data_IF_949917545142
#
_entry.id   IF_949917545142
#
_cell.length_a   1.000
_cell.length_b   1.000
_cell.length_c   1.000
_cell.angle_alpha   90.00
_cell.angle_beta   90.00
_cell.angle_gamma   90.00
#
_symmetry.space_group_name_H-M   'P 1'
#
loop_
_entity.id
_entity.type
_entity.pdbx_description
1 polymer ?
#
# COMPACT_ATOMS: atom_id res chain seq x y z
N UNK A 1 -4.25 3.42 -8.68
CA UNK A 1 -3.16 3.74 -8.98
C UNK A 1 -2.96 5.10 -9.98
N UNK A 2 -3.39 5.37 -11.34
CA UNK A 2 -3.72 6.37 -11.40
C UNK A 2 -4.43 7.69 -11.21
N UNK A 3 -5.37 7.73 -10.25
CA UNK A 3 -6.11 8.56 -9.51
C UNK A 3 -4.96 9.07 -8.49
N UNK A 4 -4.17 8.05 -8.00
CA UNK A 4 -3.11 8.53 -6.90
C UNK A 4 -2.15 9.24 -7.56
N UNK A 5 -1.87 8.84 -8.81
CA UNK A 5 -0.61 9.54 -9.69
C UNK A 5 -1.51 11.20 -9.76
N UNK A 6 -2.55 11.36 -10.09
CA UNK A 6 -3.33 12.74 -10.59
C UNK A 6 -3.43 13.55 -9.28
N UNK A 7 -3.44 12.83 -7.87
CA UNK A 7 -3.31 13.61 -6.76
C UNK A 7 -2.21 13.98 -6.44
N UNK A 8 -1.15 13.08 -6.84
CA UNK A 8 0.36 13.21 -6.60
C UNK A 8 0.89 14.99 -7.56
N UNK A 9 -0.01 14.55 -8.72
CA UNK A 9 0.64 15.69 -9.85
C UNK A 9 -0.21 17.23 -9.51
N UNK A 10 -1.46 17.07 -9.35
CA UNK A 10 -2.41 18.44 -8.65
C UNK A 10 -1.46 19.39 -7.14
N UNK A 11 -0.62 18.50 -6.50
CA UNK A 11 0.05 18.86 -4.81
C UNK A 11 1.25 19.00 -5.70
N UNK A 12 2.12 18.47 -6.20
CA UNK A 12 3.36 18.84 -6.54
C UNK A 12 4.14 19.26 -7.77
N UNK A 13 3.12 18.57 -9.16
CA UNK A 13 2.90 19.17 -10.27
C UNK A 13 4.36 17.79 -11.32
N UNK A 14 4.52 16.40 -10.29
CA UNK A 14 4.93 15.57 -10.41
C UNK A 14 4.23 13.78 -10.51
N UNK A 15 3.64 12.99 -11.54
CA UNK A 15 2.93 11.96 -11.41
C UNK A 15 3.56 11.00 -10.37
N UNK A 16 4.99 11.11 -10.27
CA UNK A 16 5.12 10.00 -9.61
C UNK A 16 7.05 10.42 -8.79
N UNK A 17 7.85 11.17 -9.48
CA UNK A 17 9.01 11.47 -8.67
C UNK A 17 8.55 12.70 -8.23
N UNK A 18 8.00 13.13 -7.22
CA UNK A 18 7.33 14.48 -6.64
C UNK A 18 8.49 14.99 -5.12
N UNK A 19 9.10 15.88 -5.83
CA UNK A 19 9.53 16.88 -5.10
C UNK A 19 9.64 17.52 -4.31
N UNK A 20 8.64 16.95 -3.26
CA UNK A 20 7.45 17.92 -2.21
C UNK A 20 7.95 17.97 -1.15
N UNK A 21 8.86 16.79 -0.36
CA UNK A 21 9.48 17.09 0.51
C UNK A 21 10.70 17.58 1.10
N UNK A 22 10.55 18.53 1.66
CA UNK A 22 11.98 19.35 2.21
C UNK A 22 12.47 19.38 3.55
N UNK A 23 13.96 19.71 4.07
CA UNK A 23 14.18 19.99 5.42
C UNK A 23 13.33 20.70 5.68
N UNK A 24 12.74 20.43 6.85
CA UNK A 24 11.82 21.18 7.82
C UNK A 24 10.61 21.05 7.46
N UNK A 25 9.48 20.46 6.56
CA UNK A 25 8.57 19.79 6.28
C UNK A 25 8.42 19.50 4.66
N UNK A 26 7.77 20.70 3.98
CA UNK A 26 7.02 20.41 2.68
C UNK A 26 7.09 21.38 1.66
N UNK A 27 7.73 21.48 0.56
CA UNK A 27 7.35 22.79 -0.07
C UNK A 27 6.35 23.67 -0.04
N UNK A 28 5.10 22.83 -0.26
CA UNK A 28 4.07 24.08 -0.04
C UNK A 28 2.91 23.29 0.52
N UNK A 29 1.98 23.93 1.33
CA UNK A 29 0.77 23.03 1.50
C UNK A 29 -0.70 22.42 0.42
N UNK A 30 -0.89 21.92 1.02
CA UNK A 30 -1.98 21.32 0.11
C UNK A 30 -3.57 22.02 0.08
N UNK A 31 -3.79 22.47 -0.95
CA UNK A 31 -5.23 22.90 -1.63
C UNK A 31 -5.77 22.41 -1.11
N UNK A 32 -7.08 22.71 -0.58
CA UNK A 32 -7.98 22.23 0.85
C UNK A 32 -9.02 21.46 -0.52
N UNK A 33 -9.10 22.14 -1.42
CA UNK A 33 -9.58 21.18 -2.61
C UNK A 33 -9.41 19.65 -2.78
N UNK A 34 -8.21 19.64 -2.76
CA UNK A 34 -7.58 18.33 -3.33
C UNK A 34 -7.57 17.96 -1.91
N UNK A 35 -7.43 18.16 -1.04
CA UNK A 35 -7.70 17.23 0.24
C UNK A 35 -9.61 16.81 0.64
N UNK A 36 -10.33 17.44 -0.19
CA UNK A 36 -11.28 17.29 -0.41
C UNK A 36 -11.82 15.70 -1.17
N UNK A 37 -11.55 16.30 -2.71
CA UNK A 37 -11.25 15.35 -3.60
C UNK A 37 -10.44 14.02 -3.51
N UNK A 38 -9.05 13.94 -2.43
CA UNK A 38 -8.98 12.62 -1.79
C UNK A 38 -9.61 12.10 -0.84
N UNK A 39 -10.40 12.65 0.26
CA UNK A 39 -11.19 12.55 0.89
C UNK A 39 -12.59 11.87 0.53
N UNK A 40 -13.24 12.19 -0.56
CA UNK A 40 -14.30 11.60 -1.36
C UNK A 40 -14.35 10.59 -1.99
N UNK A 41 -12.57 10.34 -2.56
CA UNK A 41 -12.29 9.31 -3.37
C UNK A 41 -12.19 8.19 -2.66
N UNK A 42 -11.45 8.53 -1.47
CA UNK A 42 -11.42 7.53 -0.41
C UNK A 42 -12.64 6.18 0.31
N UNK A 43 -13.60 7.78 0.41
CA UNK A 43 -14.90 7.03 0.77
C UNK A 43 -15.72 6.64 -0.38
N UNK A 44 -15.68 6.64 -1.69
CA UNK A 44 -16.06 6.55 -3.17
C UNK A 44 -15.88 5.34 -4.04
N UNK A 45 -15.11 5.82 -4.39
CA UNK A 45 -13.69 5.18 -5.58
C UNK A 45 -13.01 4.17 -4.55
N UNK A 46 -11.91 4.26 -3.51
CA UNK A 46 -11.90 3.12 -3.19
C UNK A 46 -11.99 1.79 -2.53
N UNK A 47 -13.30 1.75 -2.26
CA UNK A 47 -13.77 1.12 -1.52
C UNK A 47 -14.48 -0.43 -2.63
N UNK A 48 -14.94 0.81 -4.09
CA UNK A 48 -15.20 -0.36 -4.86
C UNK A 48 -13.73 -0.95 -5.76
N UNK A 49 -13.10 -0.39 -5.92
CA UNK A 49 -11.52 -0.70 -6.51
C UNK A 49 -11.28 -1.74 -5.75
N UNK A 50 -11.26 -1.63 -4.41
CA UNK A 50 -10.95 -2.39 -3.44
C UNK A 50 -11.56 -3.97 -3.32
N UNK A 51 -12.78 -3.64 -3.65
CA UNK A 51 -14.32 -5.03 -3.92
C UNK A 51 -13.35 -5.89 -4.72
N UNK A 52 -13.25 -5.04 -6.12
CA UNK A 52 -12.96 -5.75 -7.21
C UNK A 52 -11.86 -6.40 -6.92
N UNK A 53 -10.63 -5.79 -6.66
CA UNK A 53 -9.28 -6.47 -6.43
C UNK A 53 -9.32 -7.67 -5.39
N UNK A 54 -9.90 -7.80 -4.53
CA UNK A 54 -10.32 -8.44 -3.65
C UNK A 54 -10.90 -9.57 -4.12
N UNK A 55 -11.89 -9.62 -4.46
CA UNK A 55 -12.85 -10.26 -5.16
C UNK A 55 -12.26 -11.11 -6.07
N UNK A 56 -10.92 -11.04 -7.27
CA UNK A 56 -10.30 -11.05 -8.30
C UNK A 56 -8.72 -11.77 -7.90
N UNK A 57 -8.40 -11.54 -6.84
CA UNK A 57 -7.17 -12.03 -6.15
C UNK A 57 -7.38 -13.06 -5.14
N UNK A 58 -8.16 -12.37 -3.88
CA UNK A 58 -7.97 -13.51 -2.70
C UNK A 58 -9.29 -14.62 -2.94
N UNK A 59 -10.32 -14.03 -3.75
CA UNK A 59 -11.55 -15.06 -3.88
C UNK A 59 -11.52 -15.99 -5.15
N UNK A 60 -10.21 -15.58 -5.87
CA UNK A 60 -9.88 -16.55 -7.07
C UNK A 60 -9.19 -17.83 -6.30
N UNK A 61 -9.98 -19.35 -6.97
CA UNK A 61 -9.31 -20.56 -6.36
C UNK A 61 -7.78 -20.37 -7.01
N UNK A 62 -7.06 -20.05 -8.23
CA UNK A 62 -6.33 -20.50 -8.90
C UNK A 62 -5.46 -19.84 -7.81
N UNK A 63 -5.60 -18.44 -7.72
CA UNK A 63 -4.63 -17.45 -6.43
C UNK A 63 -4.41 -18.27 -5.19
N UNK A 64 -5.46 -19.18 -4.85
CA UNK A 64 -5.63 -19.53 -3.37
C UNK A 64 -4.58 -20.82 -3.35
N UNK A 65 -4.82 -21.81 -4.75
CA UNK A 65 -3.95 -22.82 -4.79
C UNK A 65 -2.47 -22.55 -5.44
N UNK A 66 -2.40 -21.30 -5.66
CA UNK A 66 -0.72 -20.98 -5.69
C UNK A 66 0.06 -20.08 -4.30
N UNK A 67 -0.98 -20.17 -3.61
CA UNK A 67 -0.01 -19.11 -2.99
C UNK A 67 -0.69 -19.97 -1.23
N UNK A 68 -1.44 -20.68 -0.87
CA UNK A 68 -1.78 -20.94 0.44
C UNK A 68 -0.75 -22.42 0.78
N UNK A 69 0.15 -22.00 1.93
CA UNK A 69 0.58 -23.07 1.90
C UNK A 69 2.27 -23.07 1.36
N UNK A 70 2.58 -22.59 0.39
CA UNK A 70 3.56 -22.25 -0.28
C UNK A 70 4.56 -21.28 0.35
N UNK A 71 5.81 -21.65 0.11
CA UNK A 71 7.08 -21.37 1.23
C UNK A 71 6.56 -20.83 2.83
N UNK A 72 6.42 -21.60 3.26
CA UNK A 72 5.77 -21.31 4.54
C UNK A 72 6.78 -21.29 5.60
N UNK A 73 7.68 -20.46 5.90
CA UNK A 73 8.80 -20.65 7.20
C UNK A 73 8.03 -20.22 8.62
N UNK A 74 8.62 -21.14 9.32
CA UNK A 74 8.81 -20.92 10.32
C UNK A 74 9.41 -20.36 11.52
N UNK A 75 9.19 -19.91 13.07
CA UNK A 75 9.61 -18.91 13.40
C UNK A 75 10.86 -18.84 13.89
N UNK A 76 11.29 -20.79 13.73
CA UNK A 76 12.76 -20.60 14.58
C UNK A 76 13.63 -20.55 13.49
N UNK A 77 12.41 -21.15 11.88
CA UNK A 77 13.43 -20.69 11.20
C UNK A 77 13.73 -19.42 10.35
N UNK A 78 12.87 -18.40 10.65
CA UNK A 78 12.90 -16.70 10.20
C UNK A 78 14.01 -16.61 11.51
N UNK A 79 14.43 -16.98 12.55
CA UNK A 79 15.46 -15.91 13.45
C UNK A 79 16.45 -16.87 12.72
N UNK A 80 17.06 -18.11 12.74
CA UNK A 80 18.30 -18.91 12.62
C UNK A 80 18.48 -18.64 10.79
N UNK A 81 17.15 -17.72 10.04
CA UNK A 81 17.88 -17.29 8.87
C UNK A 81 18.16 -15.73 9.13
N UNK A 82 18.35 -15.06 10.09
CA UNK A 82 18.20 -13.83 10.25
C UNK A 82 16.49 -12.96 9.56
N UNK A 83 16.07 -13.28 9.64
CA UNK A 83 14.49 -12.41 9.02
C UNK A 83 14.17 -10.93 9.47
N UNK A 84 14.19 -10.21 9.16
CA UNK A 84 13.35 -8.74 9.73
C UNK A 84 12.37 -8.28 9.15
N UNK A 85 11.70 -7.26 9.98
CA UNK A 85 10.30 -6.47 9.29
C UNK A 85 9.37 -7.52 9.26
N UNK A 86 8.64 -7.39 8.21
CA UNK A 86 6.96 -7.79 8.12
C UNK A 86 7.65 -9.08 7.82
N UNK A 87 8.38 -10.09 7.54
CA UNK A 87 8.47 -11.46 7.36
C UNK A 87 8.50 -11.80 8.50
N UNK A 88 9.51 -11.24 9.33
CA UNK A 88 9.77 -12.08 11.26
C UNK A 88 8.31 -11.72 11.91
N UNK A 89 7.70 -10.50 11.62
CA UNK A 89 6.28 -10.50 12.22
C UNK A 89 5.33 -11.40 11.56
N UNK A 90 5.51 -11.97 10.37
CA UNK A 90 4.14 -12.28 9.69
C UNK A 90 5.07 -14.38 10.42
N UNK A 91 6.19 -14.33 10.88
CA UNK A 91 6.27 -15.74 11.54
C UNK A 91 5.92 -15.90 13.02
N UNK A 92 4.93 -14.79 13.77
CA UNK A 92 4.88 -14.69 15.20
C UNK A 92 5.57 -14.29 16.12
N UNK A 93 6.77 -13.56 15.64
CA UNK A 93 7.42 -12.70 16.76
C UNK A 93 7.30 -11.21 16.32
N UNK A 94 6.87 -10.41 17.51
CA UNK A 94 6.27 -8.83 17.61
C UNK A 94 7.42 -8.25 17.82
N UNK A 95 8.39 -8.25 16.97
CA UNK A 95 9.51 -7.08 16.51
C UNK A 95 9.59 -6.16 15.38
#
# INVERSE_FOLDING_TARGET
REDCMNFYERVSGARMHAAWFRPGGVHQDIPLKVLHDVAEWCDTRLPELFGDAMSLVLDNRIFKQRNVDIAKVGRDDAIAWGFSGPMIRAAGLPW
#
